data_IF_722749087313
#
_entry.id   IF_722749087313
#
_cell.length_a   1.000
_cell.length_b   1.000
_cell.length_c   1.000
_cell.angle_alpha   90.00
_cell.angle_beta   90.00
_cell.angle_gamma   90.00
#
_symmetry.space_group_name_H-M   'P 1'
#
loop_
_entity.id
_entity.type
_entity.pdbx_description
1 polymer ?
#
# COMPACT_ATOMS: atom_id res chain seq x y z
N UNK A 1 -23.06 29.15 -23.79
CA UNK A 1 -23.09 27.71 -23.18
C UNK A 1 -21.64 27.41 -22.13
N UNK A 2 -21.37 27.59 -21.34
CA UNK A 2 -20.62 27.62 -20.11
C UNK A 2 -20.03 26.35 -19.85
N UNK A 3 -18.91 25.72 -20.34
CA UNK A 3 -18.90 24.47 -20.00
C UNK A 3 -18.42 24.49 -18.39
N UNK A 4 -18.73 23.87 -17.88
CA UNK A 4 -18.53 23.43 -16.17
C UNK A 4 -16.81 22.72 -16.70
N UNK A 5 -15.76 23.60 -16.11
CA UNK A 5 -14.40 23.02 -15.85
C UNK A 5 -14.60 22.68 -14.59
N UNK A 6 -14.66 21.02 -14.74
CA UNK A 6 -14.06 19.91 -13.77
C UNK A 6 -12.81 20.59 -13.39
N UNK A 7 -12.46 21.43 -12.49
CA UNK A 7 -11.42 21.15 -11.87
C UNK A 7 -10.93 19.71 -11.31
N UNK A 8 -9.84 19.39 -11.48
CA UNK A 8 -9.69 17.77 -11.25
C UNK A 8 -9.57 18.08 -9.56
N UNK A 9 -10.31 16.42 -9.54
CA UNK A 9 -10.59 16.30 -8.34
C UNK A 9 -9.33 16.05 -7.36
N UNK A 10 -8.93 16.52 -6.79
CA UNK A 10 -7.36 16.09 -5.74
C UNK A 10 -7.57 15.42 -5.01
N UNK A 11 -6.81 14.05 -5.51
CA UNK A 11 -7.06 13.22 -5.26
C UNK A 11 -6.95 12.64 -3.32
N UNK A 12 -7.52 12.47 -2.95
CA UNK A 12 -7.93 12.41 -1.54
C UNK A 12 -6.96 11.85 -0.63
N UNK A 13 -6.27 10.85 -1.20
CA UNK A 13 -4.87 10.28 -0.74
C UNK A 13 -3.73 10.36 -1.90
N UNK A 14 -2.42 10.59 -1.57
CA UNK A 14 -1.41 10.79 -2.43
C UNK A 14 -0.44 9.52 -2.89
N UNK A 15 -1.15 8.37 -1.88
CA UNK A 15 -0.12 7.09 -2.04
C UNK A 15 -1.08 6.12 -1.57
N UNK A 16 -0.86 4.96 -2.13
CA UNK A 16 -1.44 3.71 -2.03
C UNK A 16 -0.55 2.61 -1.69
N UNK A 17 -0.16 1.83 -0.51
CA UNK A 17 1.10 0.72 -0.25
C UNK A 17 -0.03 -0.45 0.15
N UNK A 18 0.18 -0.97 -0.97
CA UNK A 18 0.50 -2.88 -1.03
C UNK A 18 1.45 -3.21 0.70
N UNK A 19 1.19 -4.12 1.14
CA UNK A 19 1.88 -4.93 2.20
C UNK A 19 1.39 -6.41 1.92
N UNK A 20 2.68 -7.35 1.96
CA UNK A 20 2.30 -8.85 2.06
C UNK A 20 3.20 -9.87 2.08
N UNK A 21 3.15 -10.93 2.33
CA UNK A 21 4.50 -11.85 2.29
C UNK A 21 3.98 -13.64 2.27
N UNK A 22 3.77 -14.14 2.36
CA UNK A 22 3.13 -15.58 1.99
C UNK A 22 2.16 -15.63 1.52
N UNK A 23 1.83 -16.04 0.09
CA UNK A 23 0.47 -15.87 -0.42
C UNK A 23 0.16 -14.70 -1.24
N UNK A 24 1.08 -13.58 -1.00
CA UNK A 24 0.90 -12.51 -2.04
C UNK A 24 1.28 -12.37 -3.03
N UNK A 25 1.79 -12.78 -3.53
CA UNK A 25 1.99 -12.65 -5.48
C UNK A 25 0.49 -12.69 -5.61
N UNK A 26 -0.33 -13.60 -5.48
CA UNK A 26 -1.55 -13.79 -5.70
C UNK A 26 -2.47 -12.73 -5.44
N UNK A 27 -2.43 -12.59 -4.76
CA UNK A 27 -3.36 -11.18 -3.63
C UNK A 27 -2.88 -10.14 -4.61
N UNK A 28 -1.86 -9.51 -4.44
CA UNK A 28 -1.54 -8.52 -5.39
C UNK A 28 -1.72 -8.62 -6.84
N UNK A 29 -1.50 -9.71 -7.58
CA UNK A 29 -2.42 -9.62 -8.78
C UNK A 29 -3.26 -9.33 -8.97
N UNK A 30 -4.75 -9.98 -7.86
CA UNK A 30 -6.03 -9.63 -8.32
C UNK A 30 -6.00 -8.21 -7.85
N UNK A 31 -5.69 -7.77 -6.39
CA UNK A 31 -5.40 -5.81 -6.31
C UNK A 31 -5.01 -5.29 -7.40
N UNK A 32 -4.01 -5.57 -7.90
CA UNK A 32 -3.36 -4.32 -8.83
C UNK A 32 -4.15 -4.44 -10.59
N UNK A 33 -4.78 -5.95 -10.50
CA UNK A 33 -5.40 -6.22 -11.92
C UNK A 33 -6.60 -5.60 -12.11
N UNK A 34 -7.50 -4.92 -10.70
CA UNK A 34 -8.45 -4.74 -10.59
C UNK A 34 -8.14 -2.96 -10.92
N UNK A 35 -7.33 -2.39 -10.76
CA UNK A 35 -6.92 -1.10 -10.99
C UNK A 35 -6.63 -0.44 -12.36
N UNK A 36 -7.25 0.16 -13.00
CA UNK A 36 -7.05 0.89 -14.07
C UNK A 36 -6.02 1.63 -14.82
N UNK A 37 -5.64 1.22 -16.35
CA UNK A 37 -4.23 1.68 -16.82
C UNK A 37 -3.81 3.21 -16.65
N UNK A 38 -4.93 3.84 -16.26
CA UNK A 38 -4.66 5.27 -16.20
C UNK A 38 -5.15 5.75 -14.21
N UNK A 39 -4.77 5.14 -13.36
CA UNK A 39 -4.93 5.10 -12.19
C UNK A 39 -4.01 5.87 -11.72
N UNK A 40 -4.05 6.98 -11.35
CA UNK A 40 -3.00 8.37 -11.33
C UNK A 40 -2.56 8.28 -9.80
N UNK A 41 -3.18 7.93 -8.67
CA UNK A 41 -2.26 7.79 -7.70
C UNK A 41 -1.16 6.71 -7.47
N UNK A 42 0.02 7.11 -7.15
CA UNK A 42 1.79 6.09 -7.08
C UNK A 42 1.11 4.88 -5.90
N UNK A 43 1.68 3.87 -6.56
CA UNK A 43 0.96 2.72 -5.42
C UNK A 43 2.44 2.26 -5.60
N UNK A 44 3.09 1.62 -3.80
CA UNK A 44 4.08 0.75 -3.36
C UNK A 44 3.80 -0.22 -3.32
N UNK A 45 4.62 -1.63 -3.60
CA UNK A 45 4.22 -3.18 -3.36
C UNK A 45 5.62 -3.46 -2.31
N UNK A 46 5.30 -3.22 -0.90
CA UNK A 46 6.11 -3.55 -0.07
C UNK A 46 5.94 -5.65 -0.14
N UNK A 47 6.85 -6.38 -1.02
CA UNK A 47 6.52 -7.92 -0.69
C UNK A 47 7.87 -8.87 0.43
N UNK A 48 7.33 -9.15 1.40
CA UNK A 48 8.28 -9.79 1.80
C UNK A 48 8.53 -11.05 1.24
N UNK A 49 10.43 -11.04 0.53
CA UNK A 49 10.54 -12.52 -0.41
C UNK A 49 12.58 -12.10 0.45
N UNK A 50 12.68 -13.38 0.12
CA UNK A 50 14.08 -13.38 0.06
C UNK A 50 14.77 -13.24 -1.44
N UNK A 51 16.55 -12.18 -1.58
CA UNK A 51 17.27 -11.66 -2.50
C UNK A 51 17.04 -12.91 -3.47
N UNK A 52 17.10 -12.61 -4.49
CA UNK A 52 17.59 -12.55 -5.92
C UNK A 52 18.73 -13.06 -6.62
N UNK A 53 19.10 -14.05 -7.12
CA UNK A 53 20.21 -13.75 -7.74
C UNK A 53 20.42 -13.29 -9.35
N UNK A 54 19.35 -12.95 -9.49
CA UNK A 54 18.93 -12.44 -11.09
C UNK A 54 19.46 -10.88 -10.48
N UNK A 55 19.58 -10.31 -11.72
CA UNK A 55 19.38 -8.44 -11.85
C UNK A 55 17.90 -8.04 -12.14
N UNK A 56 17.02 -9.22 -12.71
CA UNK A 56 15.49 -8.89 -13.17
C UNK A 56 14.98 -9.38 -11.33
N UNK A 57 13.80 -8.22 -11.31
CA UNK A 57 13.16 -8.38 -10.08
C UNK A 57 12.02 -9.61 -10.50
N UNK A 58 11.62 -10.59 -10.13
CA UNK A 58 10.77 -11.48 -10.63
C UNK A 58 9.30 -11.12 -10.14
N UNK A 59 9.47 -10.54 -8.73
CA UNK A 59 7.84 -9.99 -8.80
C UNK A 59 7.28 -8.49 -9.62
N UNK A 60 8.44 -8.13 -10.74
CA UNK A 60 8.01 -7.05 -11.67
C UNK A 60 7.21 -7.64 -12.78
N UNK A 61 8.10 -8.81 -12.92
CA UNK A 61 7.42 -9.69 -14.11
C UNK A 61 6.70 -10.29 -14.26
N UNK A 62 6.17 -10.85 -13.14
CA UNK A 62 4.83 -11.62 -12.33
C UNK A 62 3.67 -10.41 -12.43
N UNK A 63 3.48 -9.35 -11.82
CA UNK A 63 3.02 -8.49 -12.02
C UNK A 63 2.78 -7.59 -12.83
N UNK A 64 3.51 -7.25 -13.78
CA UNK A 64 3.47 -6.76 -15.29
C UNK A 64 2.41 -7.88 -16.30
N UNK A 65 2.09 -8.62 -15.78
CA UNK A 65 0.89 -9.42 -16.41
C UNK A 65 -0.16 -9.54 -15.82
N UNK A 66 -0.21 -9.31 -14.89
CA UNK A 66 -1.39 -8.89 -13.88
C UNK A 66 -2.23 -7.44 -13.70
N UNK A 67 -1.06 -6.40 -14.16
CA UNK A 67 -1.56 -5.01 -13.89
C UNK A 67 -1.21 -4.09 -15.57
N UNK A 68 -2.43 -3.47 -15.75
CA UNK A 68 -1.91 -2.21 -16.70
C UNK A 68 -0.99 -1.11 -16.56
N UNK A 69 -0.78 -1.13 -15.39
CA UNK A 69 0.18 0.21 -14.83
C UNK A 69 1.27 -0.15 -14.68
N UNK A 70 2.28 1.08 -14.96
CA UNK A 70 3.81 1.03 -15.83
C UNK A 70 4.32 0.11 -14.05
N UNK A 71 5.04 -0.48 -14.28
CA UNK A 71 5.98 -0.98 -13.24
C UNK A 71 7.57 -0.94 -13.07
N UNK A 72 7.63 -0.08 -12.03
CA UNK A 72 9.49 0.30 -11.73
C UNK A 72 9.89 -0.52 -10.36
N UNK A 73 10.87 -0.58 -9.90
CA UNK A 73 11.33 -0.83 -8.78
C UNK A 73 12.33 0.13 -8.30
N UNK A 74 12.15 0.06 -6.30
CA UNK A 74 12.66 1.69 -6.27
C UNK A 74 14.42 1.58 -6.77
N UNK A 75 14.74 2.56 -6.38
CA UNK A 75 15.73 3.22 -6.53
C UNK A 75 16.50 4.05 -5.64
N UNK A 76 17.53 4.00 -4.82
CA UNK A 76 17.68 5.18 -3.96
C UNK A 76 17.78 6.56 -4.87
N UNK A 77 17.32 7.44 -4.19
CA UNK A 77 16.96 8.69 -4.32
C UNK A 77 15.92 9.34 -5.61
N UNK A 78 15.60 8.28 -6.14
CA UNK A 78 14.34 8.73 -7.18
C UNK A 78 13.51 8.94 -6.56
N UNK A 79 12.18 9.66 -7.50
CA UNK A 79 10.98 9.92 -6.84
C UNK A 79 10.07 8.67 -6.47
N UNK A 80 9.31 9.17 -5.02
CA UNK A 80 8.30 8.28 -4.67
C UNK A 80 6.92 8.59 -5.10
N UNK A 81 6.93 9.61 -5.83
CA UNK A 81 5.28 10.03 -6.66
C UNK A 81 5.28 10.44 -8.07
N UNK A 82 5.64 9.52 -8.69
CA UNK A 82 5.62 9.10 -9.89
C UNK A 82 3.96 8.22 -9.98
N UNK A 83 3.32 7.86 -11.13
CA UNK A 83 2.08 7.31 -11.08
C UNK A 83 1.98 5.99 -11.29
N UNK A 84 1.54 4.98 -11.52
CA UNK A 84 2.18 3.18 -11.43
C UNK A 84 2.80 2.59 -9.98
N UNK A 85 2.91 1.71 -10.17
CA UNK A 85 3.30 0.35 -9.27
C UNK A 85 4.91 0.32 -9.41
N UNK A 86 5.63 1.06 -8.22
CA UNK A 86 6.80 0.84 -7.56
C UNK A 86 6.98 -0.57 -6.44
N UNK A 87 7.66 -1.45 -6.75
CA UNK A 87 8.07 -2.26 -6.31
C UNK A 87 9.48 -2.13 -5.41
N UNK A 88 9.48 -2.57 -3.77
CA UNK A 88 10.61 -2.65 -3.02
C UNK A 88 11.34 -3.71 -3.16
N UNK A 89 12.52 -3.70 -3.51
CA UNK A 89 13.16 -4.20 -3.65
C UNK A 89 13.84 -6.17 -2.63
N UNK A 90 13.48 -6.80 -3.61
CA UNK A 90 13.64 -8.08 -2.45
C UNK A 90 15.25 -8.13 -1.50
N UNK A 91 14.77 -8.51 -0.49
CA UNK A 91 15.91 -7.83 0.87
C UNK A 91 16.14 -6.76 1.21
N UNK A 92 15.60 -5.80 1.00
CA UNK A 92 15.53 -4.47 1.16
C UNK A 92 14.47 -3.70 2.26
N UNK A 93 14.52 -3.20 3.26
CA UNK A 93 13.53 -1.71 3.77
C UNK A 93 13.62 -0.88 2.79
N UNK A 94 12.52 -0.23 2.61
CA UNK A 94 12.53 1.45 2.17
C UNK A 94 11.55 2.28 2.99
N UNK A 95 12.31 3.28 3.04
CA UNK A 95 11.07 4.39 3.61
C UNK A 95 11.40 5.71 2.03
N UNK A 96 10.58 6.98 2.92
CA UNK A 96 10.32 7.47 1.15
C UNK A 96 11.04 9.17 2.33
N UNK A 97 11.72 9.72 2.08
CA UNK A 97 12.68 10.96 2.95
C UNK A 97 11.72 12.41 2.91
N UNK A 98 11.86 13.41 3.13
CA UNK A 98 10.67 14.33 3.62
C UNK A 98 10.92 14.98 1.60
N UNK A 99 11.95 15.18 1.27
CA UNK A 99 11.81 15.30 -0.28
C UNK A 99 11.16 14.56 -1.28
N UNK A 100 10.32 13.67 -0.52
CA UNK A 100 9.88 12.52 -1.18
C UNK A 100 10.63 11.87 -2.24
N UNK A 101 12.15 11.18 -1.84
CA UNK A 101 12.70 9.96 -2.48
C UNK A 101 12.75 8.89 -1.66
N UNK A 102 13.20 7.63 -2.44
CA UNK A 102 13.43 6.61 -2.33
C UNK A 102 14.56 6.02 -0.76
N UNK A 103 14.45 6.06 -0.10
CA UNK A 103 15.41 5.29 0.86
C UNK A 103 16.11 4.33 1.16
N UNK A 104 16.53 3.53 0.79
CA UNK A 104 16.88 1.62 0.86
C UNK A 104 18.07 1.46 1.34
N UNK A 105 17.95 0.49 2.59
CA UNK A 105 18.50 -0.19 3.16
C UNK A 105 18.76 -1.34 3.24
N UNK A 106 19.63 -2.36 3.54
CA UNK A 106 19.57 -3.57 3.61
C UNK A 106 18.73 -4.29 5.03
N UNK A 107 17.66 -5.46 4.68
CA UNK A 107 16.74 -5.88 4.99
C UNK A 107 17.58 -7.30 6.31
N UNK A 108 17.92 -6.09 7.79
CA UNK A 108 18.21 -6.53 8.89
C UNK A 108 17.59 -7.67 9.65
N UNK A 109 16.39 -7.53 9.58
CA UNK A 109 15.33 -8.44 10.41
C UNK A 109 14.06 -8.86 9.47
N UNK A 110 13.58 -10.22 9.40
CA UNK A 110 12.37 -10.05 8.49
C UNK A 110 11.01 -9.41 9.35
N UNK A 111 10.99 -8.15 9.96
CA UNK A 111 10.30 -7.27 10.64
C UNK A 111 10.52 -6.05 10.06
N UNK A 112 9.52 -5.56 9.63
CA UNK A 112 9.29 -4.17 9.95
C UNK A 112 9.35 -3.53 8.29
N UNK A 113 9.49 -4.12 7.30
CA UNK A 113 9.54 -4.02 5.95
C UNK A 113 8.21 -3.21 5.92
N UNK A 114 7.13 -3.58 5.93
CA UNK A 114 5.93 -2.68 5.86
C UNK A 114 5.53 -1.52 6.71
N UNK A 115 6.03 -1.55 8.16
CA UNK A 115 5.64 -0.86 8.90
C UNK A 115 6.50 0.27 8.36
N UNK A 116 8.05 0.60 7.92
CA UNK A 116 8.77 1.47 7.52
C UNK A 116 8.27 2.24 6.84
N UNK A 117 7.66 1.54 5.81
CA UNK A 117 7.13 2.13 4.12
C UNK A 117 6.08 2.86 4.57
N UNK A 118 5.00 2.16 5.28
CA UNK A 118 4.05 2.38 5.36
C UNK A 118 4.02 3.96 6.60
N UNK A 119 4.54 3.92 7.40
CA UNK A 119 5.44 5.41 8.63
C UNK A 119 5.69 6.26 8.06
N UNK A 120 6.47 5.98 6.73
CA UNK A 120 7.17 7.09 5.77
C UNK A 120 6.46 7.70 4.88
N UNK A 121 5.86 6.63 4.29
CA UNK A 121 4.75 7.09 3.30
C UNK A 121 3.53 8.25 4.39
N UNK A 122 2.96 7.75 4.97
CA UNK A 122 2.16 8.65 6.12
C UNK A 122 2.59 9.76 6.56
N UNK A 123 3.81 9.92 6.78
CA UNK A 123 4.16 11.20 7.50
C UNK A 123 4.42 12.02 6.15
N UNK A 124 3.79 11.80 4.75
CA UNK A 124 4.55 12.95 3.71
C UNK A 124 3.28 12.74 3.15
N UNK A 125 1.98 12.19 2.89
CA UNK A 125 0.74 12.01 1.92
C UNK A 125 0.07 11.27 2.87
N UNK A 126 -1.35 11.71 3.05
CA UNK A 126 -2.39 10.95 3.10
C UNK A 126 -2.20 9.29 2.32
N UNK A 127 -1.95 8.61 3.02
CA UNK A 127 -1.98 7.43 2.41
C UNK A 127 -2.60 5.88 2.49
N UNK A 128 -3.38 5.22 1.75
CA UNK A 128 -4.14 4.00 1.63
C UNK A 128 -3.26 3.06 1.90
N UNK A 129 -3.24 2.59 3.07
CA UNK A 129 -2.45 1.27 3.40
C UNK A 129 -3.46 -0.28 2.60
N UNK A 130 -3.01 -0.92 2.40
CA UNK A 130 -3.54 -2.50 2.32
C UNK A 130 -2.85 -3.86 2.62
N UNK A 131 -3.14 -4.90 3.59
CA UNK A 131 -2.55 -5.09 4.41
C UNK A 131 -3.12 -6.54 3.79
N UNK A 132 -2.17 -7.44 2.97
CA UNK A 132 -2.62 -8.24 2.33
C UNK A 132 -2.15 -9.63 3.41
N UNK A 133 -2.49 -11.03 2.65
CA UNK A 133 -1.63 -12.61 3.41
C UNK A 133 -0.23 -12.15 3.37
N UNK A 134 0.38 -13.11 4.49
CA UNK A 134 1.05 -13.31 4.99
C UNK A 134 1.27 -13.62 6.60
N UNK A 135 2.37 -14.26 7.20
CA UNK A 135 3.16 -14.99 8.26
C UNK A 135 4.00 -14.06 9.45
N UNK A 136 3.79 -12.83 9.44
CA UNK A 136 4.90 -11.84 9.98
C UNK A 136 3.66 -10.77 10.60
N UNK A 137 4.16 -10.21 11.66
CA UNK A 137 2.59 -9.09 12.20
C UNK A 137 3.24 -7.98 11.59
N UNK A 138 3.86 -8.02 10.35
CA UNK A 138 4.55 -6.61 10.05
C UNK A 138 3.59 -6.14 9.20
N UNK A 139 3.53 -4.27 9.34
CA UNK A 139 2.67 -3.52 8.80
C UNK A 139 1.46 -3.38 9.80
N UNK A 140 1.70 -3.61 10.98
CA UNK A 140 0.55 -3.35 11.93
C UNK A 140 1.28 -2.07 12.73
N UNK A 141 2.17 -2.02 12.76
CA UNK A 141 2.65 -0.15 13.58
C UNK A 141 2.76 0.76 12.42
N UNK A 142 2.34 0.62 11.14
CA UNK A 142 2.31 1.01 9.78
C UNK A 142 0.74 1.14 10.31
N UNK A 143 0.30 0.33 10.09
CA UNK A 143 -1.50 0.71 10.41
C UNK A 143 -2.01 1.72 11.39
N UNK A 144 -1.10 1.95 11.97
CA UNK A 144 -1.29 2.87 13.53
C UNK A 144 -0.73 4.13 12.95
N UNK A 145 0.45 4.16 12.15
CA UNK A 145 1.14 5.82 11.39
C UNK A 145 -0.04 6.01 10.56
N UNK A 146 -0.50 5.63 9.44
CA UNK A 146 -1.19 5.50 8.53
C UNK A 146 -2.76 6.16 8.89
N UNK A 147 -3.45 5.52 10.08
CA UNK A 147 -4.35 6.03 10.57
C UNK A 147 -4.50 7.41 11.49
N UNK A 148 -2.90 7.64 12.36
CA UNK A 148 -2.78 8.59 13.27
C UNK A 148 -2.61 10.00 11.78
N UNK A 149 -2.03 9.68 10.82
CA UNK A 149 -2.03 10.43 9.38
C UNK A 149 -2.86 10.95 8.76
N UNK A 150 -4.58 10.69 9.50
CA UNK A 150 -5.50 10.95 8.37
C UNK A 150 -6.08 9.73 7.09
N UNK A 151 -4.75 8.66 6.88
CA UNK A 151 -5.05 7.85 5.76
C UNK A 151 -6.04 6.60 6.66
N UNK A 152 -6.20 5.83 5.30
CA UNK A 152 -6.94 4.48 5.14
C UNK A 152 -6.28 3.11 5.63
N UNK A 153 -6.65 1.92 6.35
CA UNK A 153 -6.37 0.82 6.05
C UNK A 153 -7.13 0.11 5.59
N UNK A 154 -7.03 -0.87 4.82
CA UNK A 154 -7.58 -1.77 4.19
C UNK A 154 -6.86 -3.08 4.21
N UNK A 155 -7.74 -4.16 4.51
CA UNK A 155 -7.12 -5.91 5.07
C UNK A 155 -8.00 -6.31 4.22
N UNK A 156 -6.78 -7.58 4.03
CA UNK A 156 -7.15 -8.94 3.42
C UNK A 156 -8.23 -9.68 4.04
N UNK A 157 -9.40 -9.76 3.87
CA UNK A 157 -10.62 -11.14 5.01
C UNK A 157 -9.29 -12.18 4.96
N UNK A 158 -8.91 -12.54 6.57
CA UNK A 158 -7.99 -13.89 6.82
C UNK A 158 -8.77 -14.56 6.33
N UNK A 159 -9.69 -15.16 5.74
CA UNK A 159 -10.63 -16.05 5.41
C UNK A 159 -9.95 -16.73 3.91
N UNK A 160 -9.84 -15.38 3.09
CA UNK A 160 -9.36 -15.34 2.50
C UNK A 160 -7.77 -15.34 1.97
N UNK A 161 -7.05 -15.76 2.86
CA UNK A 161 -5.99 -15.36 3.02
C UNK A 161 -5.00 -16.74 3.05
N UNK A 162 -3.68 -16.90 2.32
CA UNK A 162 -3.03 -18.08 2.27
C UNK A 162 -2.54 -18.23 3.90
N UNK A 163 -1.88 -17.28 3.84
CA UNK A 163 -1.38 -16.64 5.39
C UNK A 163 -2.32 -15.68 6.05
N UNK A 164 -2.92 -16.00 7.31
CA UNK A 164 -4.08 -15.05 8.20
C UNK A 164 -2.95 -14.12 8.91
N UNK A 165 -2.13 -14.65 9.28
CA UNK A 165 -1.26 -13.68 10.38
C UNK A 165 -1.28 -12.31 10.10
N UNK A 166 -0.24 -12.18 9.28
CA UNK A 166 -0.48 -9.99 9.00
C UNK A 166 -1.65 -9.73 8.74
N UNK A 167 -2.92 -10.26 7.95
CA UNK A 167 -4.43 -9.77 8.77
C UNK A 167 -4.70 -9.52 9.84
N UNK A 168 -4.74 -10.78 10.95
CA UNK A 168 -5.07 -10.97 12.18
C UNK A 168 -4.34 -9.74 12.81
N UNK A 169 -3.06 -9.60 12.73
CA UNK A 169 -2.39 -8.60 13.52
C UNK A 169 -2.51 -6.82 13.03
N UNK A 170 -2.93 -6.34 11.92
CA UNK A 170 -3.58 -5.30 11.26
C UNK A 170 -4.95 -5.12 11.53
N UNK A 171 -5.51 -6.18 11.90
CA UNK A 171 -7.36 -6.05 12.29
C UNK A 171 -7.20 -5.82 13.94
N UNK A 172 -6.11 -6.56 14.34
CA UNK A 172 -5.86 -6.76 16.17
C UNK A 172 -5.71 -5.22 16.35
N UNK A 173 -4.47 -4.54 15.65
CA UNK A 173 -4.59 -2.76 16.27
C UNK A 173 -6.05 -2.26 16.26
N UNK A 174 -6.83 -2.21 15.08
CA UNK A 174 -8.30 -2.00 15.85
C UNK A 174 -8.09 -0.45 14.61
N UNK A 175 -7.18 -0.33 14.10
CA UNK A 175 -6.91 0.65 12.73
C UNK A 175 -7.47 0.18 11.81
N UNK A 176 -8.30 -0.72 11.61
CA UNK A 176 -8.67 -1.12 10.16
C UNK A 176 -10.03 -0.42 9.98
N UNK A 177 -10.37 0.17 8.80
CA UNK A 177 -11.32 0.27 7.92
C UNK A 177 -12.48 -0.16 7.38
N UNK A 178 -11.43 -1.48 6.60
CA UNK A 178 -12.59 -2.33 5.79
C UNK A 178 -11.88 -3.64 5.93
N UNK A 179 -12.53 -4.72 6.03
CA UNK A 179 -11.69 -6.29 6.22
C UNK A 179 -12.56 -6.85 4.61
N UNK A 180 -11.72 -6.90 3.68
CA UNK A 180 -12.43 -7.45 2.24
C UNK A 180 -11.41 -8.31 1.90
N UNK A 181 -12.10 -9.44 0.53
CA UNK A 181 -11.58 -10.24 -0.08
C UNK A 181 -10.81 -9.12 -1.00
N UNK A 182 -9.67 -9.91 -2.31
CA UNK A 182 -8.75 -9.40 -2.74
C UNK A 182 -9.54 -8.80 -3.86
N UNK A 183 -10.62 -8.94 -4.53
CA UNK A 183 -11.39 -8.48 -5.79
C UNK A 183 -12.12 -6.70 -4.64
N UNK A 184 -12.44 -7.34 -4.20
CA UNK A 184 -13.04 -6.42 -3.54
C UNK A 184 -12.48 -4.82 -2.67
N UNK A 185 -11.11 -5.29 -2.28
CA UNK A 185 -9.94 -4.65 -1.97
C UNK A 185 -9.52 -3.53 -3.07
N UNK A 186 -9.50 -3.88 -4.35
CA UNK A 186 -9.11 -3.30 -5.39
C UNK A 186 -10.42 -1.95 -5.49
N UNK A 187 -11.78 -2.43 -5.50
CA UNK A 187 -12.24 -1.18 -5.96
C UNK A 187 -12.79 -0.49 -4.49
N UNK A 188 -12.58 -0.99 -3.23
CA UNK A 188 -12.10 0.02 -2.36
C UNK A 188 -10.78 1.01 -2.22
N UNK A 189 -10.23 0.72 -2.90
CA UNK A 189 -8.72 1.51 -3.27
C UNK A 189 -9.19 2.57 -4.60
N UNK A 190 -9.78 1.85 -5.19
CA UNK A 190 -10.42 3.11 -6.48
C UNK A 190 -11.25 4.01 -5.75
N UNK A 191 -12.10 3.35 -4.89
CA UNK A 191 -13.64 4.12 -4.54
C UNK A 191 -12.90 5.50 -3.72
N UNK A 192 -11.99 4.87 -2.57
CA UNK A 192 -11.22 6.03 -1.92
C UNK A 192 -10.42 6.92 -2.48
N UNK A 193 -9.50 6.83 -3.88
CA UNK A 193 -8.94 7.75 -4.37
C UNK A 193 -9.04 8.26 -5.15
N UNK A 194 -10.53 7.70 -6.40
CA UNK A 194 -10.78 8.39 -6.94
C UNK A 194 -12.70 9.30 -7.26
N UNK A 195 -13.16 8.59 -6.23
CA UNK A 195 -14.42 9.14 -5.76
C UNK A 195 -15.04 10.97 -4.95
N UNK A 196 -14.85 11.43 -5.23
CA UNK A 196 -14.98 13.07 -4.96
C UNK A 196 -16.04 12.66 -3.45
N UNK A 197 -15.06 13.18 -2.61
CA UNK A 197 -15.83 12.66 -1.29
C UNK A 197 -15.89 11.59 -1.23
N UNK A 198 -15.29 10.31 -1.57
CA UNK A 198 -15.79 9.28 -1.17
C UNK A 198 -14.90 8.63 0.30
N UNK A 199 -13.31 9.43 0.40
CA UNK A 199 -12.56 9.71 1.17
C UNK A 199 -13.30 10.24 2.51
N UNK A 200 -14.32 11.19 2.49
CA UNK A 200 -15.32 11.66 3.95
C UNK A 200 -16.18 10.96 3.88
N UNK A 201 -17.08 10.36 2.81
CA UNK A 201 -17.93 9.59 3.38
C UNK A 201 -17.62 8.72 4.03
N UNK A 202 -16.32 7.73 3.89
CA UNK A 202 -15.66 6.06 4.30
C UNK A 202 -14.93 6.83 5.36
N UNK A 203 -15.36 7.63 6.19
CA UNK A 203 -14.74 8.27 7.38
C UNK A 203 -15.08 7.76 8.52
N UNK A 204 -13.65 6.56 9.07
CA UNK A 204 -13.85 6.13 10.32
C UNK A 204 -13.22 6.90 11.31
N UNK A 205 -13.56 7.86 12.36
CA UNK A 205 -12.78 8.27 13.09
C UNK A 205 -11.74 7.75 13.88
N UNK A 206 -10.37 8.22 14.01
CA UNK A 206 -9.28 7.64 14.58
C UNK A 206 -9.47 7.05 15.99
N UNK A 207 -9.35 6.11 16.17
CA UNK A 207 -9.90 5.69 17.93
C UNK A 207 -8.98 6.70 19.06
N UNK A 208 -9.23 6.77 19.76
CA UNK A 208 -8.26 7.67 20.61
C UNK A 208 -6.73 6.90 21.26
N UNK A 209 -7.23 5.30 21.53
CA UNK A 209 -6.17 4.99 21.68
C UNK A 209 -4.99 4.53 20.75
N UNK A 210 -5.35 4.62 19.24
CA UNK A 210 -4.34 4.58 18.14
C UNK A 210 -3.83 6.02 18.35
N UNK A 211 -3.71 7.02 19.06
CA UNK A 211 -2.87 8.49 19.34
C UNK A 211 -1.74 7.88 20.63
N UNK A 212 -1.78 7.17 20.98
CA UNK A 212 -1.28 6.77 22.69
C UNK A 212 0.29 6.46 21.78
N UNK A 213 1.60 7.13 22.47
CA UNK A 213 2.68 6.58 22.22
C UNK A 213 2.97 5.22 22.78
#
# INVERSE_FOLDING_TARGET
MSATQHKPVQAAFGRVVLVASLGGMKALGTVLGGLPGDFAVPVVVAQHRRPTLSSDDPLAQILSRASSLPIRVAEPGAAADNPGITIVPAGKTATIDANGAWMLAEETSNAGVGDTILASSAALVPTVAVILTGRLADGANGCRAVKRNGGRVLVQDPSTAEASSMPAHAIATGCVDFVLPPDRLAAAVLALTTAPGGAELLTVPVPPWACLN
#
